data_IF_254004343744
#
_entry.id   IF_254004343744
#
_cell.length_a   1.000
_cell.length_b   1.000
_cell.length_c   1.000
_cell.angle_alpha   90.00
_cell.angle_beta   90.00
_cell.angle_gamma   90.00
#
_symmetry.space_group_name_H-M   'P 1'
#
loop_
_entity.id
_entity.type
_entity.pdbx_description
1 polymer ?
#
# COMPACT_ATOMS: atom_id res chain seq x y z
N UNK A 1 24.05 -3.02 -1.07
CA UNK A 1 23.69 -4.17 -2.50
C UNK A 1 22.32 -3.79 -2.86
N UNK A 2 20.90 -3.67 -2.39
CA UNK A 2 19.80 -3.94 -2.60
C UNK A 2 19.21 -2.46 -3.55
N UNK A 3 19.77 -1.40 -3.33
CA UNK A 3 19.22 -0.41 -4.10
C UNK A 3 19.24 -0.66 -5.73
N UNK A 4 21.05 -0.61 -6.06
CA UNK A 4 21.21 -1.20 -7.61
C UNK A 4 20.41 -2.21 -8.48
N UNK A 5 20.44 -3.18 -7.71
CA UNK A 5 18.92 -3.84 -8.22
C UNK A 5 17.88 -3.70 -8.69
N UNK A 6 16.85 -2.82 -8.09
CA UNK A 6 15.77 -2.38 -7.86
C UNK A 6 15.68 -1.17 -8.80
N UNK A 7 17.08 -0.03 -9.24
CA UNK A 7 17.12 0.60 -10.07
C UNK A 7 17.67 0.16 -11.42
N UNK A 8 18.31 -1.06 -11.76
CA UNK A 8 18.11 -1.39 -13.00
C UNK A 8 16.67 -2.65 -13.05
N UNK A 9 15.90 -2.76 -12.25
CA UNK A 9 14.62 -3.31 -12.53
C UNK A 9 13.54 -2.12 -12.80
N UNK A 10 13.76 -1.07 -12.38
CA UNK A 10 13.03 0.08 -12.26
C UNK A 10 13.31 0.76 -14.00
N UNK A 11 14.63 0.58 -14.13
CA UNK A 11 15.12 0.99 -15.69
C UNK A 11 14.23 0.01 -16.88
N UNK A 12 14.14 -1.46 -16.54
CA UNK A 12 13.79 -1.97 -17.38
C UNK A 12 11.87 -2.18 -17.68
N UNK A 13 11.38 -1.81 -16.40
CA UNK A 13 10.45 -1.37 -16.48
C UNK A 13 9.92 0.13 -17.22
N UNK A 14 10.54 1.05 -16.89
CA UNK A 14 10.46 2.32 -17.91
C UNK A 14 10.71 1.56 -19.46
N UNK A 15 11.26 1.12 -19.70
CA UNK A 15 11.59 0.86 -21.07
C UNK A 15 11.04 -0.63 -21.71
N UNK A 16 9.77 -0.61 -21.29
CA UNK A 16 8.89 -1.44 -21.51
C UNK A 16 7.79 -0.81 -21.26
N UNK A 17 7.35 0.00 -20.41
CA UNK A 17 6.27 1.07 -20.25
C UNK A 17 6.81 2.50 -20.23
N UNK A 18 7.25 3.05 -21.68
CA UNK A 18 8.04 4.68 -21.40
C UNK A 18 6.56 5.40 -21.38
N UNK A 19 5.67 4.83 -21.17
CA UNK A 19 4.09 6.29 -20.55
C UNK A 19 4.15 5.94 -19.15
N UNK A 20 4.73 5.15 -18.14
CA UNK A 20 4.27 5.04 -16.68
C UNK A 20 5.42 6.11 -15.88
N UNK A 21 4.62 6.79 -15.05
CA UNK A 21 5.15 7.50 -14.09
C UNK A 21 6.36 6.69 -13.10
N UNK A 22 6.75 7.25 -12.21
CA UNK A 22 7.65 7.15 -11.00
C UNK A 22 7.04 6.52 -10.27
N UNK A 23 5.41 6.85 -9.72
CA UNK A 23 4.71 6.63 -9.06
C UNK A 23 4.13 4.82 -9.42
N UNK A 24 3.76 4.99 -10.76
CA UNK A 24 3.43 3.86 -11.21
C UNK A 24 4.25 2.43 -11.49
N UNK A 25 5.73 2.83 -11.63
CA UNK A 25 6.68 1.57 -11.70
C UNK A 25 6.76 1.72 -10.31
N UNK A 26 6.95 2.69 -9.01
CA UNK A 26 6.92 1.81 -7.34
C UNK A 26 6.15 0.83 -7.21
N UNK A 27 4.84 1.59 -7.87
CA UNK A 27 3.50 0.88 -7.48
C UNK A 27 3.51 -0.78 -8.22
N UNK A 28 4.13 -0.73 -8.85
CA UNK A 28 3.90 -2.08 -10.13
C UNK A 28 4.90 -3.03 -9.15
N UNK A 29 6.53 -2.29 -8.63
CA UNK A 29 7.33 -3.38 -7.93
C UNK A 29 6.82 -4.10 -6.60
N UNK A 30 6.12 -2.94 -5.69
CA UNK A 30 5.47 -2.99 -4.55
C UNK A 30 4.60 -3.96 -4.58
N UNK A 31 3.13 -4.14 -5.37
CA UNK A 31 2.30 -4.65 -5.04
C UNK A 31 2.57 -6.05 -6.21
N UNK A 32 3.62 -6.82 -6.79
CA UNK A 32 3.62 -7.57 -6.78
C UNK A 32 4.54 -8.43 -6.25
N UNK A 33 5.88 -7.62 -5.20
CA UNK A 33 6.29 -8.24 -4.25
C UNK A 33 5.75 -9.72 -3.65
N UNK A 34 6.29 -10.72 -3.50
CA UNK A 34 6.05 -11.43 -2.64
C UNK A 34 7.16 -11.12 -1.21
N UNK A 35 6.02 -12.19 -0.51
CA UNK A 35 5.97 -11.80 1.24
C UNK A 35 6.68 -13.62 1.48
N UNK A 36 6.49 -14.29 0.75
CA UNK A 36 7.21 -15.26 0.34
C UNK A 36 8.47 -15.93 0.07
N UNK A 37 8.78 -17.16 0.35
CA UNK A 37 10.14 -17.23 0.44
C UNK A 37 10.55 -18.42 -0.29
N UNK A 38 11.18 -18.70 -1.18
CA UNK A 38 11.59 -20.29 -2.13
C UNK A 38 11.25 -21.49 -1.44
N UNK A 39 10.75 -21.40 -0.33
CA UNK A 39 10.27 -22.67 0.32
C UNK A 39 8.85 -22.59 0.58
N UNK A 40 7.67 -21.60 0.17
CA UNK A 40 6.67 -21.33 0.75
C UNK A 40 6.63 -20.16 1.95
N UNK A 41 7.60 -20.60 2.83
CA UNK A 41 7.51 -19.96 4.05
C UNK A 41 7.43 -18.45 4.18
N UNK A 42 6.99 -17.44 5.14
CA UNK A 42 6.69 -16.54 5.08
C UNK A 42 8.23 -15.90 5.67
N UNK A 43 8.58 -14.83 5.13
CA UNK A 43 10.21 -13.99 4.83
C UNK A 43 10.57 -13.76 6.20
N UNK A 44 11.41 -13.90 6.93
CA UNK A 44 11.93 -13.77 7.90
C UNK A 44 12.99 -12.66 8.17
N UNK A 45 13.04 -12.00 9.49
CA UNK A 45 13.83 -11.09 9.96
C UNK A 45 14.93 -10.93 10.83
N UNK A 46 16.24 -11.25 10.12
CA UNK A 46 17.85 -11.52 10.54
C UNK A 46 17.88 -10.92 11.76
N UNK A 47 16.78 -10.32 12.89
CA UNK A 47 17.33 -9.60 14.19
C UNK A 47 17.84 -10.71 15.37
N UNK A 48 17.74 -10.50 16.37
CA UNK A 48 18.14 -10.53 17.09
C UNK A 48 17.22 -10.22 18.48
N UNK A 49 15.99 -11.06 19.14
CA UNK A 49 15.85 -11.98 18.67
C UNK A 49 15.62 -12.17 16.73
N UNK A 50 15.32 -13.54 15.96
CA UNK A 50 14.10 -13.74 15.13
C UNK A 50 13.52 -13.28 15.35
N UNK A 51 12.24 -13.09 14.21
CA UNK A 51 11.46 -12.63 13.72
C UNK A 51 10.30 -12.90 12.26
N UNK A 52 9.21 -12.98 12.34
CA UNK A 52 8.37 -12.99 11.42
C UNK A 52 8.82 -11.65 10.72
N UNK A 53 9.11 -11.38 9.35
CA UNK A 53 10.04 -10.05 8.71
C UNK A 53 8.01 -9.56 8.76
N UNK A 54 8.01 -8.02 9.03
CA UNK A 54 6.97 -7.27 9.09
C UNK A 54 6.76 -6.31 7.30
N UNK A 55 6.03 -5.43 7.36
CA UNK A 55 5.98 -4.17 6.39
C UNK A 55 7.30 -3.22 6.60
N UNK A 56 7.81 -3.11 8.03
CA UNK A 56 8.86 -2.29 8.33
C UNK A 56 10.12 -2.69 8.03
N UNK A 57 10.07 -3.97 7.98
CA UNK A 57 11.14 -4.69 7.68
C UNK A 57 11.62 -4.59 6.34
N UNK A 58 10.37 -5.08 5.33
CA UNK A 58 10.60 -5.13 3.99
C UNK A 58 9.49 -4.32 3.33
N UNK A 59 9.25 -3.73 3.92
CA UNK A 59 7.89 -2.82 2.39
C UNK A 59 6.70 -3.66 1.85
N UNK A 60 7.05 -3.86 0.70
CA UNK A 60 6.06 -4.61 -0.03
C UNK A 60 6.56 -6.09 0.00
N UNK A 61 7.30 -6.83 0.52
CA UNK A 61 8.41 -7.29 0.18
C UNK A 61 9.35 -7.86 -1.03
N UNK A 62 9.60 -9.07 -0.97
CA UNK A 62 10.56 -9.75 -2.21
C UNK A 62 10.34 -9.45 -3.56
N UNK A 63 11.44 -8.42 -4.24
CA UNK A 63 11.13 -7.94 -5.58
C UNK A 63 10.78 -9.32 -6.87
N UNK A 64 9.36 -9.07 -7.06
CA UNK A 64 9.23 -9.94 -8.65
C UNK A 64 9.23 -9.25 -9.88
N UNK A 65 10.22 -8.88 -10.71
CA UNK A 65 10.06 -8.59 -11.60
C UNK A 65 9.39 -8.89 -12.87
N UNK A 66 9.15 -10.50 -13.01
CA UNK A 66 8.62 -10.85 -14.07
C UNK A 66 6.91 -10.31 -13.91
N UNK A 67 6.30 -10.29 -12.23
CA UNK A 67 5.12 -10.24 -11.86
C UNK A 67 5.01 -8.59 -12.17
N UNK A 68 6.12 -7.55 -11.96
CA UNK A 68 6.23 -6.20 -11.94
C UNK A 68 5.65 -5.82 -13.44
N UNK A 69 6.05 -6.64 -14.69
CA UNK A 69 6.21 -5.93 -16.02
C UNK A 69 4.53 -5.88 -16.09
N UNK A 70 3.64 -6.34 -15.51
CA UNK A 70 2.02 -6.84 -16.01
C UNK A 70 1.35 -6.83 -14.52
N UNK A 71 0.86 -5.59 -13.71
CA UNK A 71 0.98 -5.12 -11.96
C UNK A 71 -0.64 -5.75 -12.24
N UNK A 72 -1.27 -5.57 -13.20
CA UNK A 72 -2.64 -5.59 -13.60
C UNK A 72 -3.09 -4.14 -12.86
N UNK A 73 -3.16 -3.58 -11.83
CA UNK A 73 -3.35 -2.15 -11.17
C UNK A 73 -2.18 -1.35 -10.78
N UNK A 74 -2.36 -0.10 -10.86
CA UNK A 74 -1.35 0.71 -10.58
C UNK A 74 -2.01 1.55 -9.48
N UNK A 75 -0.71 2.41 -8.12
CA UNK A 75 -1.33 3.48 -7.21
C UNK A 75 -0.67 4.35 -7.87
N UNK A 76 -1.34 5.40 -9.12
CA UNK A 76 -0.38 6.49 -9.68
C UNK A 76 -0.80 7.86 -8.99
N UNK A 77 0.61 8.43 -9.02
CA UNK A 77 0.10 10.03 -7.38
C UNK A 77 1.09 10.86 -8.60
N UNK A 78 0.50 11.92 -8.73
CA UNK A 78 0.76 13.37 -9.43
C UNK A 78 2.30 14.13 -8.49
N UNK A 79 3.03 14.44 -9.39
CA UNK A 79 4.09 15.14 -8.63
C UNK A 79 3.79 16.26 -7.52
N UNK A 80 2.55 16.81 -8.08
CA UNK A 80 1.39 17.89 -7.57
C UNK A 80 1.16 17.59 -6.05
N UNK A 81 1.14 16.63 -5.63
CA UNK A 81 -0.08 15.54 -4.70
C UNK A 81 1.15 15.54 -3.38
N UNK A 82 2.58 14.84 -3.71
CA UNK A 82 3.36 15.40 -2.79
C UNK A 82 4.26 16.36 -2.63
N UNK A 83 3.75 17.46 -3.60
CA UNK A 83 4.08 19.01 -2.75
C UNK A 83 3.15 19.89 -1.63
N UNK A 84 1.86 19.22 -2.44
CA UNK A 84 0.74 19.44 -1.78
C UNK A 84 0.77 18.82 -0.03
N UNK A 85 1.38 17.41 -0.23
CA UNK A 85 1.51 16.66 1.19
C UNK A 85 2.35 17.32 1.96
N UNK A 86 3.74 17.65 1.41
CA UNK A 86 4.55 18.31 1.90
C UNK A 86 4.04 19.71 2.86
N UNK A 87 3.33 20.68 1.97
CA UNK A 87 3.20 21.57 2.45
C UNK A 87 2.06 21.28 3.82
N UNK A 88 1.44 20.81 3.54
CA UNK A 88 0.43 19.98 4.59
C UNK A 88 0.99 19.73 6.39
N UNK A 89 2.13 18.73 5.72
CA UNK A 89 3.34 18.90 6.81
C UNK A 89 4.04 19.26 7.38
N UNK A 90 3.82 20.54 6.76
CA UNK A 90 4.61 21.88 7.17
C UNK A 90 4.11 23.07 7.95
N UNK A 91 2.50 22.65 7.82
CA UNK A 91 1.60 23.46 8.42
C UNK A 91 1.36 24.94 7.67
N UNK A 92 1.72 24.93 6.25
CA UNK A 92 1.76 26.04 5.27
C UNK A 92 0.34 25.94 4.44
N UNK A 93 -0.70 25.13 4.67
CA UNK A 93 -1.76 24.69 4.47
C UNK A 93 -3.00 24.49 5.69
N UNK A 94 -3.83 25.50 5.64
CA UNK A 94 -5.21 24.89 6.32
C UNK A 94 -6.23 23.65 6.01
N UNK A 95 -7.11 22.79 6.48
CA UNK A 95 -7.22 22.14 5.73
C UNK A 95 -6.74 20.81 5.45
N UNK A 96 -5.69 20.51 6.23
CA UNK A 96 -5.10 18.93 5.84
C UNK A 96 -5.18 18.17 6.86
N UNK A 97 -5.94 18.00 7.69
CA UNK A 97 -6.12 16.90 8.42
C UNK A 97 -6.46 15.67 7.80
N UNK A 98 -6.91 16.08 6.48
CA UNK A 98 -7.73 14.41 6.07
C UNK A 98 -6.72 13.91 4.88
N UNK A 99 -6.02 15.03 4.13
CA UNK A 99 -4.63 14.65 3.53
C UNK A 99 -3.76 13.99 3.38
N UNK A 100 -3.14 13.79 5.07
CA UNK A 100 -1.54 13.57 4.92
C UNK A 100 -2.50 11.45 5.21
N UNK A 101 -3.46 11.26 5.12
CA UNK A 101 -3.62 9.82 5.02
C UNK A 101 -3.90 9.58 3.83
N UNK A 102 -4.20 10.53 2.89
CA UNK A 102 -4.81 10.31 1.25
C UNK A 102 -4.10 10.17 0.40
N UNK A 103 -2.75 10.49 0.47
CA UNK A 103 -1.53 9.92 -0.47
C UNK A 103 -1.38 8.83 -0.99
N UNK A 104 -2.43 9.07 -2.27
CA UNK A 104 -2.62 7.51 -3.14
C UNK A 104 -1.01 6.50 -3.01
N UNK A 105 -0.66 6.30 -2.32
CA UNK A 105 0.94 5.56 -2.06
C UNK A 105 0.39 3.41 -1.95
N UNK A 106 0.94 2.82 -2.60
CA UNK A 106 0.98 1.31 -2.05
C UNK A 106 1.59 1.04 -1.13
N UNK A 107 0.43 1.45 -0.15
CA UNK A 107 0.76 0.86 1.40
C UNK A 107 -0.24 1.82 1.86
N UNK A 108 -0.37 1.41 3.35
CA UNK A 108 -1.53 1.90 4.18
C UNK A 108 -0.86 2.00 5.40
N UNK A 109 -0.36 3.73 6.30
CA UNK A 109 -0.32 3.44 7.78
C UNK A 109 -0.97 4.62 8.52
N UNK A 110 -1.36 4.18 9.45
CA UNK A 110 -2.14 4.68 10.68
C UNK A 110 -1.24 5.07 11.71
N UNK A 111 -0.80 6.00 12.25
CA UNK A 111 0.40 5.76 13.06
C UNK A 111 -0.30 6.19 14.45
N UNK A 112 -1.94 6.55 14.46
CA UNK A 112 -2.43 6.84 15.59
C UNK A 112 -4.15 6.63 15.45
N UNK A 113 -4.60 5.27 15.86
CA UNK A 113 -5.93 4.96 15.45
C UNK A 113 -6.71 4.53 16.88
N UNK A 114 -7.54 5.85 17.05
CA UNK A 114 -8.06 5.87 18.90
C UNK A 114 -9.75 5.13 18.35
N UNK A 115 -9.93 5.54 17.48
CA UNK A 115 -11.43 4.88 17.67
C UNK A 115 -11.50 3.91 16.05
N UNK A 116 -11.71 4.99 15.04
CA UNK A 116 -11.26 4.88 13.40
C UNK A 116 -10.58 5.91 12.89
N UNK A 117 -10.15 5.13 11.90
CA UNK A 117 -9.72 6.31 10.31
C UNK A 117 -9.92 5.49 9.40
N UNK A 118 -10.52 6.32 8.31
CA UNK A 118 -10.94 6.16 7.12
C UNK A 118 -9.58 6.80 5.93
N UNK A 119 -9.12 5.96 4.77
CA UNK A 119 -8.28 6.31 3.91
C UNK A 119 -9.10 6.04 2.93
N UNK A 120 -8.55 6.97 1.70
CA UNK A 120 -8.75 6.48 0.40
C UNK A 120 -8.16 6.12 -0.66
N UNK A 121 -7.89 5.39 -1.41
CA UNK A 121 -6.67 4.70 -2.43
C UNK A 121 -7.73 4.89 -3.76
N UNK A 122 -7.09 5.31 -5.08
CA UNK A 122 -7.22 4.73 -6.46
C UNK A 122 -6.44 4.19 -7.18
N UNK A 123 -6.99 3.27 -7.92
CA UNK A 123 -6.10 2.05 -8.52
C UNK A 123 -6.55 2.70 -10.16
N UNK A 124 -5.27 2.38 -10.69
CA UNK A 124 -5.67 2.49 -12.17
C UNK A 124 -5.18 1.05 -12.71
N UNK A 125 -6.28 0.70 -13.97
CA UNK A 125 -6.33 -0.81 -14.65
C UNK A 125 -5.01 -0.36 -15.90
N UNK A 126 -4.00 -0.97 -15.62
CA UNK A 126 -2.56 -0.80 -17.00
C UNK A 126 -3.00 -2.66 -17.39
N UNK A 127 -3.95 -3.56 -16.78
CA UNK A 127 -3.85 -4.86 -17.71
C UNK A 127 -4.96 -4.96 -18.69
N UNK A 128 -5.66 -5.76 -18.81
CA UNK A 128 -6.45 -6.07 -20.07
C UNK A 128 -7.78 -4.89 -19.86
N UNK A 129 -8.37 -4.24 -21.06
CA UNK A 129 -9.67 -3.44 -21.05
C UNK A 129 -10.58 -3.82 -20.03
N UNK A 130 -10.95 -5.05 -19.68
CA UNK A 130 -12.21 -5.69 -19.21
C UNK A 130 -11.07 -6.49 -18.10
N UNK A 131 -11.71 -6.69 -16.93
CA UNK A 131 -11.37 -6.85 -15.61
C UNK A 131 -11.80 -6.58 -14.59
N UNK A 132 -12.44 -7.62 -13.78
CA UNK A 132 -12.85 -7.42 -12.41
C UNK A 132 -12.08 -7.96 -11.56
N UNK A 133 -11.62 -7.08 -10.77
CA UNK A 133 -10.81 -7.36 -9.11
C UNK A 133 -11.64 -7.41 -8.06
N UNK A 134 -11.55 -8.66 -7.05
CA UNK A 134 -12.19 -8.60 -5.80
C UNK A 134 -11.24 -8.95 -4.59
N UNK A 135 -11.51 -8.01 -3.58
CA UNK A 135 -10.53 -7.80 -2.57
C UNK A 135 -10.48 -8.54 -1.49
N UNK A 136 -9.21 -9.00 -0.82
CA UNK A 136 -9.06 -9.92 -0.40
C UNK A 136 -8.15 -9.20 0.88
N UNK A 137 -8.84 -9.62 2.46
CA UNK A 137 -8.38 -8.74 3.47
C UNK A 137 -7.75 -9.56 4.50
N UNK A 138 -6.76 -8.93 4.51
CA UNK A 138 -5.84 -9.29 5.93
C UNK A 138 -5.72 -8.21 7.12
N UNK A 139 -6.40 -8.82 7.92
CA UNK A 139 -6.99 -7.48 8.97
C UNK A 139 -5.56 -7.57 10.04
N UNK A 140 -5.06 -6.87 10.29
CA UNK A 140 -4.13 -6.23 11.41
C UNK A 140 -4.70 -6.69 12.88
N UNK A 141 -4.07 -7.03 13.40
CA UNK A 141 -4.12 -7.70 14.73
C UNK A 141 -4.80 -6.37 15.68
N UNK A 142 -6.36 -6.52 16.39
CA UNK A 142 -7.07 -6.07 17.31
C UNK A 142 -7.53 -4.96 16.33
N UNK A 143 -7.57 -5.01 14.71
CA UNK A 143 -8.03 -4.02 14.17
C UNK A 143 -9.37 -4.82 13.33
N UNK A 144 -10.64 -3.60 12.91
CA UNK A 144 -11.55 -4.10 11.97
C UNK A 144 -11.10 -3.34 10.71
N UNK A 145 -11.27 -4.17 9.74
CA UNK A 145 -11.10 -3.42 8.41
C UNK A 145 -11.91 -3.78 7.11
N UNK A 146 -12.86 -2.51 6.99
CA UNK A 146 -13.79 -2.64 6.03
C UNK A 146 -13.69 -1.96 4.78
N UNK A 147 -14.07 -2.41 3.86
CA UNK A 147 -13.46 -2.46 2.52
C UNK A 147 -14.81 -1.94 1.52
N UNK A 148 -15.16 -0.35 0.97
CA UNK A 148 -15.50 0.04 0.08
C UNK A 148 -15.16 0.13 -1.43
N UNK A 149 -15.72 -0.59 -2.44
CA UNK A 149 -15.96 -1.14 -3.10
C UNK A 149 -15.29 -2.38 -2.48
N UNK A 150 -15.95 -3.62 -2.50
CA UNK A 150 -15.22 -5.24 -2.08
C UNK A 150 -14.94 -5.90 -3.94
N UNK A 151 -15.54 -4.96 -4.59
CA UNK A 151 -15.30 -5.59 -5.88
C UNK A 151 -15.08 -4.45 -6.66
N UNK A 152 -13.74 -4.09 -7.67
CA UNK A 152 -13.76 -3.10 -8.84
C UNK A 152 -13.66 -3.70 -10.17
N UNK A 153 -14.82 -3.25 -11.23
CA UNK A 153 -14.76 -3.67 -12.24
C UNK A 153 -14.36 -2.61 -13.40
N UNK A 154 -13.47 -3.02 -14.38
CA UNK A 154 -13.71 -2.04 -15.52
C UNK A 154 -13.95 -2.59 -16.86
N UNK A 155 -14.67 -1.47 -17.50
CA UNK A 155 -15.30 -2.25 -18.81
C UNK A 155 -14.64 -1.27 -19.86
N UNK A 156 -14.62 -1.63 -21.32
CA UNK A 156 -14.56 -1.12 -22.57
C UNK A 156 -15.51 0.52 -22.47
N UNK A 157 -14.58 1.33 -22.47
CA UNK A 157 -15.28 2.50 -22.99
C UNK A 157 -14.92 3.22 -21.35
N UNK A 158 -15.47 2.97 -20.29
CA UNK A 158 -15.07 3.18 -18.82
C UNK A 158 -14.29 3.72 -18.71
N UNK A 159 -14.31 4.54 -17.56
CA UNK A 159 -12.96 4.84 -16.91
C UNK A 159 -12.08 3.51 -16.33
N UNK A 160 -10.79 3.89 -16.56
CA UNK A 160 -9.55 3.12 -16.13
C UNK A 160 -9.35 3.15 -14.79
N UNK A 161 -9.57 4.20 -14.15
CA UNK A 161 -9.70 4.42 -12.73
C UNK A 161 -10.82 4.16 -11.76
N UNK A 162 -10.51 3.33 -10.29
CA UNK A 162 -11.54 3.22 -9.38
C UNK A 162 -11.04 3.32 -7.88
N UNK A 163 -11.47 4.40 -7.21
CA UNK A 163 -11.30 4.75 -6.16
C UNK A 163 -11.99 3.68 -4.74
N UNK A 164 -11.05 3.56 -3.67
CA UNK A 164 -12.04 2.47 -2.74
C UNK A 164 -11.70 3.19 -1.95
N UNK A 165 -12.43 2.92 -0.61
CA UNK A 165 -11.94 3.43 0.52
C UNK A 165 -11.65 2.32 1.83
N UNK A 166 -10.86 2.25 2.56
CA UNK A 166 -10.53 1.62 3.74
C UNK A 166 -10.75 1.79 5.15
N UNK A 167 -11.98 1.60 5.55
CA UNK A 167 -12.08 1.87 7.45
C UNK A 167 -11.67 0.84 7.74
N UNK A 168 -10.62 1.46 8.97
CA UNK A 168 -10.11 1.11 10.14
C UNK A 168 -10.62 1.66 11.20
N UNK A 169 -10.88 0.16 11.99
CA UNK A 169 -11.63 0.32 13.50
C UNK A 169 -11.14 -0.16 14.30
N UNK A 170 -11.00 0.12 15.71
CA UNK A 170 -10.08 -0.28 16.45
C UNK A 170 -10.57 -1.13 17.41
N UNK A 171 -10.67 -2.67 17.35
CA UNK A 171 -11.33 -3.57 18.27
C UNK A 171 -10.92 -3.40 20.00
N UNK A 172 -10.05 -2.84 20.30
CA UNK A 172 -9.34 -2.72 21.46
C UNK A 172 -9.00 -1.59 22.12
N UNK A 173 -9.24 -0.49 23.02
CA UNK A 173 -8.61 0.16 23.47
C UNK A 173 -7.61 0.15 24.43
N UNK A 174 -6.46 -0.56 23.83
CA UNK A 174 -4.82 -0.34 24.15
C UNK A 174 -4.03 0.38 23.59
N UNK A 175 -2.91 0.62 24.54
CA UNK A 175 -2.06 1.54 23.80
C UNK A 175 -0.62 0.41 23.49
N UNK A 176 -1.16 0.39 21.95
CA UNK A 176 -0.14 -1.06 21.30
C UNK A 176 1.17 -0.68 20.48
N UNK A 177 1.93 -1.40 20.09
CA UNK A 177 2.76 -1.20 18.85
C UNK A 177 2.24 -1.35 17.76
N UNK A 178 2.70 -1.19 17.01
CA UNK A 178 1.94 -1.54 15.31
C UNK A 178 2.20 -3.25 15.49
N UNK A 179 0.33 -3.01 14.25
CA UNK A 179 -0.03 -4.29 14.32
C UNK A 179 -0.23 -4.02 12.39
N UNK A 180 -0.01 -5.20 11.68
CA UNK A 180 0.54 -5.39 10.18
C UNK A 180 -0.87 -6.43 10.00
N UNK A 181 -1.08 -5.92 8.51
CA UNK A 181 -2.23 -6.68 7.97
C UNK A 181 -1.50 -6.48 6.03
N UNK A 182 -2.94 -6.69 5.34
CA UNK A 182 -2.72 -6.56 4.01
C UNK A 182 -3.80 -6.36 2.88
N UNK A 183 -4.06 -5.47 1.92
CA UNK A 183 -5.17 -5.94 1.13
C UNK A 183 -5.23 -6.19 -0.49
N UNK A 184 -5.37 -6.88 -0.91
CA UNK A 184 -4.78 -7.69 -2.13
C UNK A 184 -6.13 -7.68 -3.26
N UNK A 185 -5.73 -7.09 -4.07
CA UNK A 185 -6.76 -6.99 -5.42
C UNK A 185 -6.69 -7.88 -6.12
N UNK A 186 -7.33 -9.20 -5.98
CA UNK A 186 -7.18 -10.27 -7.24
C UNK A 186 -8.05 -10.62 -8.20
N UNK A 187 -8.05 -10.73 -9.86
CA UNK A 187 -8.89 -10.92 -10.38
C UNK A 187 -8.78 -12.64 -10.52
N UNK A 188 -8.43 -13.14 -9.64
CA UNK A 188 -8.71 -14.64 -10.18
C UNK A 188 -8.08 -15.60 -11.37
N UNK A 189 -6.88 -14.93 -11.56
CA UNK A 189 -5.87 -15.48 -12.54
C UNK A 189 -4.46 -14.95 -12.45
N UNK A 190 -3.88 -13.89 -13.02
CA UNK A 190 -2.18 -14.11 -12.99
C UNK A 190 -1.98 -12.67 -12.22
N UNK A 191 -3.31 -11.77 -11.51
CA UNK A 191 -3.02 -10.52 -11.26
C UNK A 191 -3.07 -10.29 -9.89
N UNK A 192 -2.68 -9.91 -8.69
CA UNK A 192 -2.69 -10.27 -7.41
C UNK A 192 -1.71 -9.09 -6.77
N UNK A 193 -2.66 -7.93 -6.75
CA UNK A 193 -2.03 -6.30 -6.61
C UNK A 193 -2.18 -6.18 -4.67
N UNK A 194 -0.97 -6.67 -3.90
CA UNK A 194 -1.26 -6.83 -2.46
C UNK A 194 -0.22 -5.08 -2.16
N UNK A 195 -1.14 -4.62 -1.37
CA UNK A 195 -0.99 -3.36 -0.28
C UNK A 195 -0.66 -4.11 1.00
N UNK A 196 0.59 -3.35 1.64
CA UNK A 196 0.73 -3.31 3.40
C UNK A 196 -0.21 -2.66 3.94
N UNK A 197 -0.53 -2.96 5.30
CA UNK A 197 -1.29 -2.22 6.51
C UNK A 197 -0.60 -1.91 7.15
N UNK A 198 -0.06 -1.09 7.75
CA UNK A 198 0.79 -0.52 9.20
C UNK A 198 -0.24 -0.16 10.75
N UNK A 199 -0.83 -0.53 11.24
CA UNK A 199 -1.71 0.39 12.31
C UNK A 199 -1.08 0.62 13.68
N UNK A 200 -1.55 1.80 14.47
CA UNK A 200 -0.91 1.33 15.59
C UNK A 200 -2.14 2.01 16.59
N UNK A 201 -3.28 0.97 17.40
CA UNK A 201 -3.92 1.46 18.18
C UNK A 201 -3.16 2.95 19.45
N UNK A 202 -4.22 3.34 19.62
CA UNK A 202 -3.54 4.56 20.96
C UNK A 202 -4.69 4.69 21.59
N UNK A 203 -4.75 4.60 22.78
CA UNK A 203 -5.90 5.52 23.62
C UNK A 203 -5.52 6.95 23.96
N UNK A 204 -3.91 7.51 24.00
CA UNK A 204 -4.04 8.74 24.31
C UNK A 204 -2.78 8.68 23.42
N UNK A 205 -2.50 10.39 22.94
CA UNK A 205 -1.88 10.80 22.02
C UNK A 205 -0.36 10.55 22.52
N UNK A 206 1.03 10.20 22.05
CA UNK A 206 1.94 10.02 22.52
C UNK A 206 2.55 11.28 21.93
N UNK A 207 2.60 12.69 22.44
CA UNK A 207 3.69 13.39 21.61
C UNK A 207 4.72 13.21 22.95
N UNK A 208 5.83 12.42 22.38
CA UNK A 208 7.46 12.33 22.84
C UNK A 208 7.63 13.69 23.53
N UNK A 209 8.02 14.17 24.67
CA UNK A 209 8.74 15.51 25.23
C UNK A 209 9.81 15.16 24.98
N UNK A 210 10.02 15.41 23.58
CA UNK A 210 11.65 15.47 22.80
C UNK A 210 12.03 17.35 23.27
N UNK A 211 11.90 17.52 24.67
CA UNK A 211 12.68 18.75 24.35
C UNK A 211 14.22 18.66 24.25
#
# INVERSE_FOLDING_TARGET
>A
MACPHVSAVTALLKSVHPGWSPAMIKSAIITTASVIDSFGMLIQAEGVPRKLADPFDFGGGHMDPNRAIDPGLVYDVDAKEYNKFFNCTLGLLDGCESYQLNLNLPSIVVPTLKDNATVSRTVTNVGPVEATYRVVVEAPAGVAVLMEPSIISFTRGGSTRATFRVTLTAKQRVQGGYSFGSITWSDGSAHSVRIPIAVRTVIQDFVSDTS
#
